data_IF_063764788204
#
_entry.id   IF_063764788204
#
_cell.length_a   1.000
_cell.length_b   1.000
_cell.length_c   1.000
_cell.angle_alpha   90.00
_cell.angle_beta   90.00
_cell.angle_gamma   90.00
#
_symmetry.space_group_name_H-M   'P 1'
#
loop_
_entity.id
_entity.type
_entity.pdbx_description
1 polymer ?
#
# COMPACT_ATOMS: atom_id res chain seq x y z
N UNK A 1 -6.36 -13.00 -27.85
CA UNK A 1 -5.18 -12.38 -27.40
C UNK A 1 -6.04 -11.24 -27.43
N UNK A 2 -5.66 -10.62 -25.68
CA UNK A 2 -6.67 -9.70 -24.97
C UNK A 2 -5.53 -8.08 -25.36
N UNK A 3 -6.48 -7.29 -25.41
CA UNK A 3 -5.52 -6.08 -26.15
C UNK A 3 -5.57 -4.96 -24.68
N UNK A 4 -4.53 -4.97 -24.02
CA UNK A 4 -4.65 -4.28 -22.90
C UNK A 4 -4.25 -2.86 -22.86
N UNK A 5 -5.58 -2.58 -22.60
CA UNK A 5 -6.13 -0.40 -22.70
C UNK A 5 -5.10 -0.08 -20.81
N UNK A 6 -4.15 0.74 -21.90
CA UNK A 6 -3.33 1.78 -20.80
C UNK A 6 -4.46 2.99 -20.76
N UNK A 7 -4.52 3.79 -19.31
CA UNK A 7 -4.84 4.81 -19.31
C UNK A 7 -3.65 6.03 -18.47
N UNK A 8 -3.11 6.96 -19.22
CA UNK A 8 -2.50 8.20 -18.77
C UNK A 8 -3.32 9.18 -18.18
N UNK A 9 -3.11 9.65 -17.26
CA UNK A 9 -3.14 11.12 -16.92
C UNK A 9 -2.52 12.24 -16.89
N UNK A 10 -2.32 13.48 -17.39
CA UNK A 10 -1.42 14.57 -17.29
C UNK A 10 -1.82 15.28 -15.64
N UNK A 11 -0.51 15.19 -14.90
CA UNK A 11 -0.79 15.58 -14.14
C UNK A 11 -1.02 17.51 -13.87
N UNK A 12 -0.14 18.43 -14.99
CA UNK A 12 -0.62 19.65 -15.28
C UNK A 12 -2.06 19.98 -15.21
N UNK A 13 -2.87 19.00 -16.22
CA UNK A 13 -4.20 19.62 -16.42
C UNK A 13 -5.63 18.70 -15.82
N UNK A 14 -4.80 17.43 -15.75
CA UNK A 14 -5.69 16.62 -15.39
C UNK A 14 -6.63 15.65 -16.55
N UNK A 15 -5.76 16.14 -17.98
CA UNK A 15 -6.71 15.23 -19.12
C UNK A 15 -6.14 13.98 -18.98
N UNK A 16 -7.23 12.84 -19.23
CA UNK A 16 -7.38 11.61 -19.63
C UNK A 16 -6.82 11.23 -21.02
N UNK A 17 -6.08 10.07 -20.83
CA UNK A 17 -5.70 9.72 -22.28
C UNK A 17 -5.33 7.96 -22.21
N UNK A 18 -6.37 7.36 -22.86
CA UNK A 18 -6.27 5.94 -22.93
C UNK A 18 -6.06 5.39 -24.39
N UNK A 19 -4.62 4.67 -24.68
CA UNK A 19 -4.48 3.80 -25.88
C UNK A 19 -4.59 2.26 -25.76
N UNK A 20 -4.63 1.53 -26.56
CA UNK A 20 -5.04 0.39 -26.85
C UNK A 20 -3.38 -0.39 -27.64
N UNK A 21 -2.62 -1.03 -26.46
CA UNK A 21 -1.28 -1.77 -26.84
C UNK A 21 -1.21 -2.39 -28.29
N UNK A 22 -0.56 -1.94 -29.31
CA UNK A 22 -0.22 -2.81 -30.83
C UNK A 22 1.16 -2.02 -30.98
N UNK A 23 1.28 -0.33 -30.52
CA UNK A 23 2.51 0.05 -30.70
C UNK A 23 3.14 1.24 -29.55
N UNK A 24 3.85 0.60 -28.95
CA UNK A 24 4.48 1.61 -27.90
C UNK A 24 4.85 3.21 -27.77
N UNK A 25 4.24 4.04 -28.65
CA UNK A 25 4.17 5.18 -29.01
C UNK A 25 3.19 6.42 -27.89
N UNK A 26 3.82 6.39 -26.49
CA UNK A 26 2.73 6.97 -25.47
C UNK A 26 3.28 8.75 -26.36
N UNK A 27 2.41 9.43 -26.45
CA UNK A 27 2.38 10.91 -26.80
C UNK A 27 3.42 11.49 -25.77
N UNK A 28 4.51 12.13 -26.50
CA UNK A 28 5.48 12.74 -25.71
C UNK A 28 5.19 13.77 -25.04
N UNK A 29 4.30 14.74 -25.57
CA UNK A 29 3.23 15.64 -24.61
C UNK A 29 1.86 15.23 -24.55
N UNK A 30 0.95 16.05 -23.55
CA UNK A 30 -0.39 16.08 -23.31
C UNK A 30 -0.72 17.10 -24.37
N UNK A 31 -1.90 16.37 -25.30
CA UNK A 31 -2.39 17.14 -26.29
C UNK A 31 -3.18 18.17 -25.99
N UNK A 32 -3.72 18.72 -24.40
CA UNK A 32 -4.52 19.45 -23.96
C UNK A 32 -3.56 20.81 -23.50
N UNK A 33 -2.76 20.77 -22.57
CA UNK A 33 -1.59 21.75 -22.02
C UNK A 33 -0.11 21.91 -22.71
N UNK A 34 -0.30 20.42 -23.88
CA UNK A 34 1.12 20.51 -24.53
C UNK A 34 2.75 20.30 -23.11
N UNK A 35 2.20 19.95 -22.11
CA UNK A 35 3.43 19.48 -21.20
C UNK A 35 3.57 17.89 -20.97
N UNK A 36 4.50 17.81 -20.50
CA UNK A 36 5.22 15.86 -20.55
C UNK A 36 4.87 15.18 -19.66
N UNK A 37 4.10 15.87 -18.35
CA UNK A 37 4.21 15.45 -17.01
C UNK A 37 2.60 14.36 -17.03
N UNK A 38 3.10 13.21 -17.88
CA UNK A 38 1.86 11.82 -17.98
C UNK A 38 2.28 10.98 -16.67
N UNK A 39 1.03 10.87 -15.91
CA UNK A 39 0.98 9.57 -15.09
C UNK A 39 0.20 8.55 -15.35
N UNK A 40 0.56 7.26 -15.51
CA UNK A 40 0.42 6.08 -15.99
C UNK A 40 -1.02 5.65 -14.40
N UNK A 41 -2.43 5.65 -14.84
CA UNK A 41 -3.48 5.22 -13.90
C UNK A 41 -3.09 4.38 -13.26
N UNK A 42 -2.40 3.04 -13.93
CA UNK A 42 -2.02 2.03 -13.12
C UNK A 42 -0.64 2.12 -12.36
N UNK A 43 0.03 2.69 -12.18
CA UNK A 43 1.09 3.12 -11.57
C UNK A 43 0.54 4.29 -10.24
N UNK A 44 -0.69 4.68 -10.63
CA UNK A 44 -0.82 5.91 -9.37
C UNK A 44 -2.06 4.70 -8.54
N UNK A 45 -3.26 3.87 -9.34
CA UNK A 45 -3.29 2.96 -8.65
C UNK A 45 -2.73 2.06 -7.29
N UNK A 46 -1.83 1.38 -8.21
CA UNK A 46 -0.52 0.65 -6.97
C UNK A 46 -0.17 1.33 -6.31
N UNK A 47 0.39 2.22 -6.49
CA UNK A 47 0.83 3.84 -5.24
C UNK A 47 -0.54 3.78 -4.01
N UNK A 48 -1.55 3.91 -4.89
CA UNK A 48 -2.31 4.52 -3.81
C UNK A 48 -2.74 3.03 -2.81
N UNK A 49 -2.67 1.44 -3.38
CA UNK A 49 -2.71 0.53 -2.88
C UNK A 49 -1.68 0.50 -1.90
N UNK A 50 -0.59 0.68 -2.35
CA UNK A 50 0.68 0.55 -1.00
C UNK A 50 0.41 1.41 -0.28
N UNK A 51 0.13 2.39 -0.44
CA UNK A 51 -0.38 3.37 1.10
C UNK A 51 -1.10 3.22 1.46
N UNK A 52 -2.41 2.69 1.30
CA UNK A 52 -3.89 1.51 1.85
C UNK A 52 -3.05 0.73 3.27
N UNK A 53 -2.35 0.41 2.38
CA UNK A 53 -1.70 -0.70 3.21
C UNK A 53 -0.90 -0.48 4.50
N UNK A 54 0.72 0.68 4.21
CA UNK A 54 1.21 0.88 5.18
C UNK A 54 0.39 1.88 5.75
N UNK A 55 -0.30 2.43 5.71
CA UNK A 55 -1.85 2.91 6.52
C UNK A 55 -2.32 2.10 7.51
N UNK A 56 -2.72 0.84 7.31
CA UNK A 56 -3.12 -0.39 8.01
C UNK A 56 -2.52 -0.95 8.73
N UNK A 57 -0.92 -1.03 8.24
CA UNK A 57 -0.20 -1.60 9.19
C UNK A 57 0.39 -0.92 10.05
N UNK A 58 0.16 0.58 10.36
CA UNK A 58 0.28 1.90 11.44
C UNK A 58 -0.68 1.54 12.59
N UNK A 59 -1.97 1.08 11.70
CA UNK A 59 -3.17 1.18 12.67
C UNK A 59 -2.88 -0.17 13.41
N UNK A 60 -3.15 -1.26 13.15
CA UNK A 60 -2.71 -2.79 13.49
C UNK A 60 -1.61 -2.28 14.57
N UNK A 61 -0.63 -2.13 14.26
CA UNK A 61 0.70 -1.89 15.15
C UNK A 61 0.25 -1.28 16.22
N UNK A 62 -0.61 0.25 15.86
CA UNK A 62 -1.17 1.05 17.41
C UNK A 62 -2.29 -0.10 17.60
N UNK A 63 -2.97 -0.95 17.36
CA UNK A 63 -3.97 -1.25 18.15
C UNK A 63 -2.92 -2.69 19.27
N UNK A 64 -2.15 -3.21 18.08
CA UNK A 64 -1.46 -4.23 18.85
C UNK A 64 -0.77 -3.64 20.44
N UNK A 65 0.03 -2.58 19.87
CA UNK A 65 0.93 -1.76 21.28
C UNK A 65 -0.41 -1.59 22.18
N UNK A 66 -1.77 -1.12 21.94
CA UNK A 66 -2.51 -1.06 23.09
C UNK A 66 -3.19 -2.16 23.70
N UNK A 67 -3.33 -2.96 23.21
CA UNK A 67 -3.74 -4.52 23.90
C UNK A 67 -2.72 -5.45 24.30
N UNK A 68 -1.30 -5.28 24.49
CA UNK A 68 0.14 -5.59 24.84
C UNK A 68 0.69 -4.59 25.59
N UNK A 69 0.31 -3.50 25.78
CA UNK A 69 0.70 -2.73 26.90
C UNK A 69 -0.12 -2.55 28.24
N UNK A 70 -1.35 -3.67 28.02
CA UNK A 70 -2.57 -2.97 28.85
C UNK A 70 -3.56 -4.36 28.83
N UNK A 71 -2.96 -5.22 29.93
CA UNK A 71 -2.60 -4.54 31.37
C UNK A 71 -0.82 -5.13 31.78
N UNK A 72 0.08 -4.13 31.94
CA UNK A 72 1.38 -4.73 32.51
C UNK A 72 1.73 -5.80 33.02
N UNK A 73 0.95 -6.21 33.86
CA UNK A 73 0.86 -7.62 34.62
C UNK A 73 0.80 -8.78 33.77
N UNK A 74 0.23 -8.23 32.63
CA UNK A 74 0.25 -9.88 31.87
C UNK A 74 1.20 -10.06 30.77
N UNK A 75 2.22 -9.17 30.19
CA UNK A 75 3.08 -8.99 29.38
C UNK A 75 4.16 -9.18 29.95
N UNK A 76 5.04 -8.58 31.66
CA UNK A 76 5.85 -9.66 32.07
C UNK A 76 5.93 -10.99 32.18
N UNK A 77 4.82 -11.48 32.34
CA UNK A 77 4.62 -12.93 33.02
C UNK A 77 4.90 -13.61 31.73
N UNK A 78 4.68 -12.98 30.21
CA UNK A 78 4.62 -13.78 29.20
C UNK A 78 6.31 -13.95 28.16
N UNK A 79 7.06 -12.62 28.80
CA UNK A 79 8.23 -12.64 28.40
C UNK A 79 9.46 -12.65 29.47
N UNK A 80 9.09 -12.74 30.73
CA UNK A 80 9.65 -13.26 31.84
C UNK A 80 11.22 -11.87 31.94
N UNK A 81 11.02 -10.39 30.76
CA UNK A 81 12.21 -9.82 31.08
C UNK A 81 11.86 -8.19 31.04
N UNK A 82 12.22 -7.16 32.14
CA UNK A 82 11.91 -6.02 32.04
C UNK A 82 12.21 -5.53 30.83
N UNK A 83 11.36 -4.87 30.34
CA UNK A 83 10.99 -4.50 29.39
C UNK A 83 11.71 -2.92 29.00
N UNK A 84 12.26 -2.70 27.72
CA UNK A 84 12.70 -1.44 26.85
C UNK A 84 11.52 -1.00 26.11
N UNK A 85 10.76 0.24 25.81
CA UNK A 85 9.94 0.35 24.97
C UNK A 85 10.03 0.20 23.71
N UNK A 86 11.51 0.12 23.38
CA UNK A 86 11.47 -0.30 22.15
C UNK A 86 11.55 -1.47 21.46
N UNK A 87 10.93 -3.11 22.32
CA UNK A 87 11.30 -4.48 22.19
C UNK A 87 9.57 -4.22 21.93
N UNK A 88 8.74 -3.95 23.15
CA UNK A 88 7.31 -3.71 22.66
C UNK A 88 6.48 -3.05 21.03
N UNK A 89 7.39 -2.41 20.40
CA UNK A 89 7.08 -1.45 19.48
C UNK A 89 7.62 -2.11 18.44
N UNK A 90 8.67 -3.32 18.28
CA UNK A 90 9.49 -4.13 17.30
C UNK A 90 8.30 -5.17 17.14
N UNK A 91 7.48 -5.80 18.29
CA UNK A 91 7.12 -6.59 18.44
C UNK A 91 5.62 -6.31 17.99
N UNK A 92 4.57 -5.51 18.26
CA UNK A 92 3.86 -5.26 17.51
C UNK A 92 3.65 -4.68 16.04
N UNK A 93 5.04 -4.54 15.65
CA UNK A 93 5.33 -3.87 14.14
C UNK A 93 5.43 -5.29 13.54
N UNK A 94 5.61 -6.86 14.77
CA UNK A 94 5.98 -7.90 13.81
C UNK A 94 4.61 -8.19 13.43
N UNK A 95 3.90 -8.62 14.44
CA UNK A 95 2.89 -8.62 14.74
C UNK A 95 1.77 -8.20 13.35
N UNK A 96 1.69 -7.17 13.33
CA UNK A 96 0.84 -6.17 12.29
C UNK A 96 1.31 -6.61 10.89
N UNK A 97 3.04 -6.67 10.35
CA UNK A 97 3.00 -7.33 9.45
C UNK A 97 2.78 -8.60 9.13
N UNK A 98 2.73 -9.52 10.10
CA UNK A 98 2.36 -10.68 9.95
C UNK A 98 0.66 -11.14 10.04
N UNK A 99 -0.05 -10.20 9.98
CA UNK A 99 -1.31 -9.67 9.50
C UNK A 99 -1.68 -9.26 8.42
N UNK A 100 -1.29 -8.18 8.53
CA UNK A 100 -0.93 -7.94 6.53
C UNK A 100 -0.95 -8.83 5.42
N UNK A 101 0.40 -9.48 5.79
CA UNK A 101 0.92 -10.44 5.16
C UNK A 101 -0.22 -11.49 4.82
N UNK A 102 -1.25 -12.13 6.16
CA UNK A 102 -2.33 -12.61 5.39
C UNK A 102 -3.46 -12.11 4.81
N UNK A 103 -3.92 -11.04 5.24
CA UNK A 103 -4.68 -10.26 4.32
C UNK A 103 -4.53 -9.72 2.80
N UNK A 104 -3.54 -9.86 2.55
CA UNK A 104 -3.34 -9.78 1.02
C UNK A 104 -3.37 -11.10 0.73
N UNK A 105 -2.86 -12.32 1.34
CA UNK A 105 -3.17 -13.49 0.60
C UNK A 105 -4.42 -13.51 0.23
N UNK A 106 -5.59 -13.08 1.35
CA UNK A 106 -6.97 -13.42 1.17
C UNK A 106 -7.69 -12.40 0.05
N UNK A 107 -6.76 -11.48 -0.46
CA UNK A 107 -7.47 -10.81 -1.59
C UNK A 107 -7.01 -11.34 -2.78
N UNK A 108 -5.83 -11.80 -2.65
CA UNK A 108 -5.40 -12.74 -4.20
C UNK A 108 -6.69 -14.03 -4.41
N UNK A 109 -6.66 -15.00 -3.22
CA UNK A 109 -7.59 -15.88 -3.50
C UNK A 109 -9.06 -15.61 -3.54
N UNK A 110 -9.78 -14.33 -2.91
CA UNK A 110 -11.08 -13.98 -3.53
C UNK A 110 -11.13 -13.43 -5.01
N UNK A 111 -10.49 -13.50 -5.84
CA UNK A 111 -10.37 -12.60 -7.06
C UNK A 111 -10.33 -13.73 -8.55
N UNK A 112 -9.93 -15.32 -7.71
CA UNK A 112 -9.97 -16.07 -8.87
C UNK A 112 -11.69 -17.04 -8.60
#
# INVERSE_FOLDING_TARGET
MSKTQFTFTCSACGFKFSMYSIHNTIPSACPHCKCIDWIAEDANIQREKEIKWEQRRYELAKEFLLRVCFPPEVFESCLGMPQRADTVAQVAVMMADALIKHLRQDETEQSD
#
